data_IF_408381242561
#
_entry.id   IF_408381242561
#
_cell.length_a   1.000
_cell.length_b   1.000
_cell.length_c   1.000
_cell.angle_alpha   90.00
_cell.angle_beta   90.00
_cell.angle_gamma   90.00
#
_symmetry.space_group_name_H-M   'P 1'
#
loop_
_entity.id
_entity.type
_entity.pdbx_description
1 polymer ?
2 non-polymer ?
3 water ?
#
# COMPACT_ATOMS: atom_id res chain seq x y z
N UNK A 3 -21.49 13.57 -2.02
CA UNK A 3 -20.06 13.97 -2.23
C UNK A 3 -19.15 12.75 -2.31
N UNK A 4 -18.45 12.62 -3.43
CA UNK A 4 -17.67 11.43 -3.71
C UNK A 4 -16.36 11.41 -2.91
N UNK A 5 -15.87 10.21 -2.58
CA UNK A 5 -14.54 10.11 -1.97
C UNK A 5 -13.50 9.78 -3.02
N UNK A 6 -12.29 10.23 -2.79
CA UNK A 6 -11.18 9.98 -3.69
C UNK A 6 -10.13 9.24 -2.87
N UNK A 7 -10.05 7.92 -3.04
CA UNK A 7 -9.05 7.17 -2.28
C UNK A 7 -7.64 7.61 -2.62
N UNK A 8 -6.81 7.72 -1.59
CA UNK A 8 -5.35 7.77 -1.75
C UNK A 8 -4.87 6.61 -2.60
N UNK A 9 -3.73 6.79 -3.28
CA UNK A 9 -3.12 5.77 -4.15
C UNK A 9 -2.98 4.44 -3.42
N UNK A 10 -2.61 4.48 -2.15
CA UNK A 10 -2.60 3.27 -1.35
C UNK A 10 -3.96 2.61 -1.38
N UNK A 11 -4.91 3.23 -0.69
CA UNK A 11 -6.26 2.69 -0.65
C UNK A 11 -6.77 2.28 -2.03
N UNK A 12 -6.36 3.00 -3.07
CA UNK A 12 -6.86 2.75 -4.42
C UNK A 12 -6.35 1.45 -5.01
N UNK A 13 -5.05 1.20 -4.86
CA UNK A 13 -4.46 -0.04 -5.36
C UNK A 13 -5.16 -1.25 -4.76
N UNK A 14 -5.52 -1.16 -3.48
CA UNK A 14 -6.33 -2.22 -2.89
C UNK A 14 -7.64 -2.36 -3.65
N UNK A 15 -8.38 -1.25 -3.77
CA UNK A 15 -9.72 -1.30 -4.35
C UNK A 15 -9.66 -1.73 -5.79
N UNK A 16 -8.63 -1.29 -6.49
CA UNK A 16 -8.43 -1.72 -7.87
C UNK A 16 -8.15 -3.22 -7.93
N UNK A 17 -7.33 -3.73 -7.03
CA UNK A 17 -7.09 -5.18 -6.99
C UNK A 17 -8.32 -5.90 -6.45
N UNK A 18 -9.24 -5.15 -5.85
CA UNK A 18 -10.52 -5.71 -5.42
C UNK A 18 -11.63 -5.56 -6.45
N UNK A 19 -11.31 -5.04 -7.63
CA UNK A 19 -12.30 -5.00 -8.70
C UNK A 19 -12.73 -3.61 -9.15
N UNK A 20 -12.53 -2.61 -8.30
CA UNK A 20 -12.89 -1.23 -8.63
C UNK A 20 -12.20 -0.80 -9.91
N UNK A 21 -12.93 -0.07 -10.75
CA UNK A 21 -12.40 0.33 -12.05
C UNK A 21 -12.30 1.84 -12.23
N UNK A 22 -12.32 2.59 -11.13
CA UNK A 22 -12.29 4.05 -11.21
C UNK A 22 -11.58 4.71 -10.03
N UNK A 23 -11.54 6.04 -10.04
CA UNK A 23 -10.71 6.80 -9.12
C UNK A 23 -11.48 7.57 -8.04
N UNK A 24 -12.79 7.64 -8.19
CA UNK A 24 -13.63 8.36 -7.23
C UNK A 24 -14.89 7.55 -7.00
N UNK A 25 -15.44 7.64 -5.80
CA UNK A 25 -16.44 6.67 -5.36
C UNK A 25 -17.46 7.34 -4.45
N UNK A 26 -18.56 6.64 -4.20
CA UNK A 26 -19.37 6.89 -3.00
C UNK A 26 -18.75 6.08 -1.87
N UNK A 27 -18.95 6.50 -0.63
CA UNK A 27 -18.42 5.75 0.49
C UNK A 27 -18.90 4.30 0.43
N UNK A 28 -20.15 4.11 0.04
CA UNK A 28 -20.71 2.77 -0.05
C UNK A 28 -19.91 1.93 -1.04
N UNK A 29 -19.40 2.58 -2.08
CA UNK A 29 -18.62 1.89 -3.10
C UNK A 29 -17.27 1.44 -2.56
N UNK A 30 -16.59 2.31 -1.82
CA UNK A 30 -15.39 1.94 -1.11
C UNK A 30 -15.66 0.74 -0.20
N UNK A 31 -16.64 0.89 0.69
CA UNK A 31 -17.04 -0.19 1.57
C UNK A 31 -17.34 -1.48 0.81
N UNK A 32 -17.87 -1.36 -0.39
CA UNK A 32 -18.24 -2.58 -1.12
C UNK A 32 -17.02 -3.34 -1.67
N UNK A 33 -16.06 -2.59 -2.20
CA UNK A 33 -14.87 -3.20 -2.77
C UNK A 33 -13.95 -3.72 -1.66
N UNK A 34 -13.71 -2.89 -0.64
CA UNK A 34 -12.97 -3.31 0.56
C UNK A 34 -13.54 -4.59 1.15
N UNK A 35 -14.85 -4.60 1.39
CA UNK A 35 -15.51 -5.81 1.80
C UNK A 35 -15.22 -6.95 0.84
N UNK A 36 -15.04 -6.64 -0.44
CA UNK A 36 -14.73 -7.66 -1.44
C UNK A 36 -13.25 -8.02 -1.44
N UNK A 37 -12.44 -7.10 -0.93
CA UNK A 37 -11.01 -7.30 -0.82
C UNK A 37 -10.78 -8.23 0.36
N UNK A 38 -11.58 -8.03 1.39
CA UNK A 38 -11.47 -8.79 2.61
C UNK A 38 -11.90 -10.23 2.38
N UNK A 39 -12.87 -10.42 1.48
CA UNK A 39 -13.33 -11.75 1.13
C UNK A 39 -12.28 -12.47 0.30
N UNK A 40 -11.62 -11.74 -0.59
CA UNK A 40 -10.59 -12.32 -1.42
C UNK A 40 -9.37 -12.78 -0.61
N UNK A 41 -8.90 -11.94 0.31
CA UNK A 41 -7.74 -12.26 1.14
C UNK A 41 -8.13 -13.13 2.32
N UNK A 42 -9.36 -13.64 2.30
CA UNK A 42 -9.88 -14.47 3.39
C UNK A 42 -9.58 -13.94 4.80
N UNK A 43 -9.52 -12.61 4.94
CA UNK A 43 -9.19 -11.97 6.21
C UNK A 43 -10.28 -12.09 7.26
N UNK A 44 -11.40 -12.69 6.88
CA UNK A 44 -12.61 -12.63 7.70
C UNK A 44 -13.05 -14.00 8.17
N UNK A 45 -13.02 -14.20 9.49
CA UNK A 45 -13.63 -15.37 10.10
C UNK A 45 -15.04 -15.04 10.57
N UNK A 46 -16.02 -15.54 9.84
CA UNK A 46 -17.39 -15.47 10.29
C UNK A 46 -17.53 -16.34 11.54
N UNK A 47 -16.84 -17.48 11.52
CA UNK A 47 -16.86 -18.42 12.63
C UNK A 47 -16.48 -17.77 13.96
N UNK A 48 -15.24 -17.29 14.04
CA UNK A 48 -14.74 -16.60 15.23
C UNK A 48 -15.77 -15.72 15.92
N UNK A 49 -15.74 -14.44 15.57
CA UNK A 49 -16.64 -13.45 16.15
C UNK A 49 -16.81 -12.24 15.23
N UNK A 50 -16.78 -12.49 13.93
CA UNK A 50 -17.00 -11.45 12.93
C UNK A 50 -15.83 -10.46 12.85
N UNK A 51 -14.63 -10.90 13.24
CA UNK A 51 -13.47 -10.04 13.11
C UNK A 51 -12.79 -10.22 11.76
N UNK A 52 -12.26 -9.12 11.23
CA UNK A 52 -11.34 -9.19 10.11
C UNK A 52 -9.93 -9.24 10.68
N UNK A 53 -9.10 -10.13 10.14
CA UNK A 53 -7.73 -10.26 10.62
C UNK A 53 -6.74 -9.81 9.58
N UNK A 54 -6.01 -8.75 9.88
CA UNK A 54 -5.12 -8.19 8.89
C UNK A 54 -3.76 -7.87 9.47
N UNK A 55 -3.29 -8.71 10.39
CA UNK A 55 -1.96 -8.51 10.96
C UNK A 55 -0.93 -8.58 9.85
N UNK A 56 -1.17 -9.43 8.86
CA UNK A 56 -0.21 -9.57 7.77
C UNK A 56 -0.74 -9.29 6.36
N UNK A 57 -1.69 -8.37 6.26
CA UNK A 57 -2.16 -7.89 4.96
C UNK A 57 -1.81 -6.41 4.84
N UNK A 58 -1.71 -5.90 3.61
CA UNK A 58 -1.60 -4.46 3.36
C UNK A 58 -2.70 -3.67 4.07
N UNK A 59 -3.90 -4.23 4.08
CA UNK A 59 -5.02 -3.62 4.79
C UNK A 59 -4.66 -3.21 6.22
N UNK A 60 -4.25 -4.19 7.02
CA UNK A 60 -3.96 -3.90 8.41
C UNK A 60 -2.97 -2.76 8.52
N UNK A 61 -2.07 -2.68 7.56
CA UNK A 61 -1.02 -1.67 7.60
C UNK A 61 -1.67 -0.33 7.26
N UNK A 62 -2.62 -0.38 6.33
CA UNK A 62 -3.34 0.81 5.89
C UNK A 62 -4.23 1.37 7.01
N UNK A 63 -4.88 0.50 7.78
CA UNK A 63 -5.77 0.94 8.86
C UNK A 63 -5.03 1.10 10.17
N UNK A 64 -3.73 0.83 10.16
CA UNK A 64 -2.97 0.86 11.39
C UNK A 64 -3.61 0.00 12.47
N UNK A 65 -4.12 -1.17 12.08
CA UNK A 65 -4.69 -2.08 13.06
C UNK A 65 -4.46 -3.53 12.71
N UNK A 66 -4.51 -4.38 13.73
CA UNK A 66 -4.22 -5.79 13.56
C UNK A 66 -5.50 -6.52 13.22
N UNK A 67 -6.58 -6.10 13.87
CA UNK A 67 -7.87 -6.73 13.65
C UNK A 67 -8.99 -5.76 14.01
N UNK A 68 -10.17 -5.98 13.43
CA UNK A 68 -11.36 -5.26 13.84
C UNK A 68 -12.60 -6.11 13.57
N UNK A 69 -13.62 -5.93 14.40
CA UNK A 69 -14.95 -6.47 14.13
C UNK A 69 -15.64 -5.74 12.98
N UNK A 70 -16.41 -6.49 12.20
CA UNK A 70 -17.06 -5.94 11.03
C UNK A 70 -18.31 -5.18 11.46
N UNK A 71 -18.46 -5.01 12.77
CA UNK A 71 -19.64 -4.40 13.35
C UNK A 71 -19.23 -3.21 14.21
N UNK A 72 -17.98 -2.80 14.09
CA UNK A 72 -17.53 -1.56 14.71
C UNK A 72 -17.47 -0.52 13.59
N UNK A 73 -18.64 -0.23 13.01
CA UNK A 73 -18.71 0.57 11.79
C UNK A 73 -18.10 1.96 11.94
N UNK A 74 -18.40 2.59 13.07
CA UNK A 74 -17.81 3.86 13.43
C UNK A 74 -16.27 3.84 13.34
N UNK A 75 -15.65 2.75 13.77
CA UNK A 75 -14.20 2.63 13.65
C UNK A 75 -13.78 2.32 12.22
N UNK A 76 -14.54 1.47 11.55
CA UNK A 76 -14.23 1.15 10.15
C UNK A 76 -14.32 2.38 9.26
N UNK A 77 -15.18 3.33 9.62
CA UNK A 77 -15.32 4.56 8.86
C UNK A 77 -14.15 5.49 9.08
N UNK A 78 -13.69 5.60 10.31
CA UNK A 78 -12.55 6.46 10.58
C UNK A 78 -11.30 5.90 9.91
N UNK A 79 -11.12 4.59 9.99
CA UNK A 79 -9.94 3.98 9.39
C UNK A 79 -9.91 4.32 7.92
N UNK A 80 -11.07 4.23 7.28
CA UNK A 80 -11.12 4.58 5.88
C UNK A 80 -10.86 6.08 5.67
N UNK A 81 -11.39 6.90 6.57
CA UNK A 81 -11.42 8.34 6.30
C UNK A 81 -10.03 8.91 6.17
N UNK A 82 -9.07 8.32 6.86
CA UNK A 82 -7.71 8.82 6.81
C UNK A 82 -6.99 8.32 5.57
N UNK A 83 -7.72 7.65 4.69
CA UNK A 83 -7.15 7.13 3.46
C UNK A 83 -7.85 7.68 2.23
N UNK A 84 -8.66 8.70 2.44
CA UNK A 84 -9.32 9.40 1.34
C UNK A 84 -8.63 10.75 1.18
N UNK A 85 -8.36 11.14 -0.06
CA UNK A 85 -7.73 12.44 -0.31
C UNK A 85 -8.63 13.56 0.21
N UNK B 3 22.58 -9.90 6.63
CA UNK B 3 21.23 -10.24 7.16
C UNK B 3 20.08 -9.73 6.28
N UNK B 4 19.09 -10.59 6.05
CA UNK B 4 18.04 -10.29 5.09
C UNK B 4 16.94 -9.39 5.67
N UNK B 5 16.38 -8.54 4.83
CA UNK B 5 15.25 -7.72 5.24
C UNK B 5 13.96 -8.46 4.93
N UNK B 6 12.92 -8.12 5.68
CA UNK B 6 11.59 -8.63 5.45
C UNK B 6 10.62 -7.45 5.30
N UNK B 7 10.16 -7.19 4.07
CA UNK B 7 9.21 -6.09 3.83
C UNK B 7 7.88 -6.30 4.53
N UNK B 8 7.44 -5.30 5.28
CA UNK B 8 6.01 -5.16 5.64
C UNK B 8 5.09 -5.35 4.42
N UNK B 9 3.87 -5.81 4.66
CA UNK B 9 2.91 -6.15 3.61
C UNK B 9 2.73 -5.09 2.52
N UNK B 10 2.75 -3.81 2.91
CA UNK B 10 2.62 -2.74 1.93
C UNK B 10 3.73 -2.72 0.91
N UNK B 11 4.96 -2.58 1.37
CA UNK B 11 6.09 -2.60 0.45
C UNK B 11 6.12 -3.90 -0.35
N UNK B 12 5.77 -5.00 0.29
CA UNK B 12 5.81 -6.30 -0.38
C UNK B 12 4.89 -6.34 -1.58
N UNK B 13 3.63 -5.96 -1.38
CA UNK B 13 2.69 -5.84 -2.50
C UNK B 13 3.27 -4.97 -3.61
N UNK B 14 3.87 -3.84 -3.24
CA UNK B 14 4.54 -3.01 -4.23
C UNK B 14 5.62 -3.84 -4.92
N UNK B 15 6.43 -4.53 -4.11
CA UNK B 15 7.57 -5.27 -4.63
C UNK B 15 7.11 -6.42 -5.50
N UNK B 16 6.00 -7.04 -5.11
CA UNK B 16 5.43 -8.11 -5.90
C UNK B 16 4.95 -7.61 -7.26
N UNK B 17 4.20 -6.51 -7.28
CA UNK B 17 3.71 -5.99 -8.55
C UNK B 17 4.90 -5.78 -9.47
N UNK B 18 6.08 -5.59 -8.89
CA UNK B 18 7.29 -5.35 -9.67
C UNK B 18 7.84 -6.63 -10.28
N UNK B 19 7.41 -7.78 -9.77
CA UNK B 19 7.89 -9.04 -10.29
C UNK B 19 8.66 -9.86 -9.28
N UNK B 20 8.65 -9.42 -8.02
CA UNK B 20 9.39 -10.09 -6.95
C UNK B 20 8.59 -11.25 -6.36
N UNK B 21 9.28 -12.33 -6.00
CA UNK B 21 8.62 -13.60 -5.71
C UNK B 21 8.99 -14.22 -4.36
N UNK B 22 9.32 -13.39 -3.38
CA UNK B 22 9.70 -13.90 -2.06
C UNK B 22 9.50 -12.85 -0.99
N UNK B 23 9.68 -13.25 0.26
CA UNK B 23 9.30 -12.43 1.40
C UNK B 23 10.49 -11.90 2.21
N UNK B 24 11.68 -12.40 1.90
CA UNK B 24 12.91 -11.89 2.50
C UNK B 24 13.86 -11.46 1.39
N UNK B 25 14.73 -10.51 1.69
CA UNK B 25 15.51 -9.84 0.65
C UNK B 25 16.85 -9.37 1.19
N UNK B 26 17.82 -9.20 0.30
CA UNK B 26 18.92 -8.29 0.60
C UNK B 26 18.45 -6.90 0.18
N UNK B 27 18.83 -5.89 0.95
CA UNK B 27 18.55 -4.53 0.55
C UNK B 27 18.68 -4.37 -0.96
N UNK B 28 19.84 -4.73 -1.48
CA UNK B 28 20.12 -4.61 -2.90
C UNK B 28 19.01 -5.21 -3.78
N UNK B 29 18.36 -6.27 -3.31
CA UNK B 29 17.27 -6.87 -4.08
C UNK B 29 16.02 -5.99 -4.00
N UNK B 30 15.74 -5.47 -2.82
CA UNK B 30 14.73 -4.45 -2.64
C UNK B 30 14.99 -3.26 -3.58
N UNK B 31 16.21 -2.71 -3.52
CA UNK B 31 16.54 -1.56 -4.35
C UNK B 31 16.24 -1.92 -5.80
N UNK B 32 16.76 -3.06 -6.24
CA UNK B 32 16.55 -3.44 -7.63
C UNK B 32 15.07 -3.45 -7.99
N UNK B 33 14.28 -4.14 -7.19
CA UNK B 33 12.86 -4.25 -7.48
C UNK B 33 12.15 -2.90 -7.44
N UNK B 34 12.36 -2.14 -6.37
CA UNK B 34 11.83 -0.79 -6.25
C UNK B 34 12.26 0.05 -7.44
N UNK B 35 13.40 -0.29 -8.02
CA UNK B 35 13.87 0.42 -9.19
C UNK B 35 13.13 -0.01 -10.45
N UNK B 36 12.60 -1.22 -10.45
CA UNK B 36 11.84 -1.66 -11.60
C UNK B 36 10.41 -1.16 -11.45
N UNK B 37 9.92 -1.16 -10.21
CA UNK B 37 8.61 -0.61 -9.93
C UNK B 37 8.59 0.83 -10.41
N UNK B 38 9.70 1.52 -10.24
CA UNK B 38 9.74 2.92 -10.60
C UNK B 38 9.68 3.11 -12.11
N UNK B 39 10.48 2.35 -12.85
CA UNK B 39 10.49 2.51 -14.30
C UNK B 39 9.16 2.10 -14.93
N UNK B 40 8.49 1.11 -14.36
CA UNK B 40 7.23 0.65 -14.94
C UNK B 40 6.15 1.69 -14.66
N UNK B 41 6.34 2.45 -13.60
CA UNK B 41 5.41 3.50 -13.23
C UNK B 41 5.76 4.75 -14.02
N UNK B 42 7.04 4.91 -14.31
CA UNK B 42 7.52 6.07 -15.04
C UNK B 42 7.50 7.31 -14.14
N UNK B 43 7.78 7.09 -12.86
CA UNK B 43 7.84 8.15 -11.87
C UNK B 43 9.19 8.87 -11.89
N UNK B 44 10.05 8.51 -12.84
CA UNK B 44 11.41 9.02 -12.85
C UNK B 44 11.74 9.71 -14.16
N UNK B 45 12.27 10.93 -14.05
CA UNK B 45 12.71 11.67 -15.22
C UNK B 45 14.22 11.83 -15.20
N UNK B 46 14.90 11.15 -16.11
CA UNK B 46 16.34 11.27 -16.17
C UNK B 46 16.70 12.72 -16.43
N UNK B 47 16.25 13.22 -17.57
CA UNK B 47 16.72 14.49 -18.10
C UNK B 47 16.46 15.66 -17.14
N UNK B 48 15.38 15.57 -16.37
CA UNK B 48 14.97 16.68 -15.52
C UNK B 48 16.00 17.02 -14.46
N UNK B 49 16.11 16.18 -13.44
CA UNK B 49 17.10 16.36 -12.37
C UNK B 49 17.46 15.03 -11.68
N UNK B 50 17.06 13.92 -12.31
CA UNK B 50 17.12 12.58 -11.72
C UNK B 50 16.26 12.47 -10.47
N UNK B 51 14.98 12.84 -10.56
CA UNK B 51 14.09 12.69 -9.42
C UNK B 51 13.02 11.65 -9.68
N UNK B 52 12.65 10.94 -8.62
CA UNK B 52 11.45 10.12 -8.64
C UNK B 52 10.29 10.95 -8.11
N UNK B 53 9.24 11.08 -8.91
CA UNK B 53 8.05 11.84 -8.48
C UNK B 53 6.97 10.83 -8.14
N UNK B 54 6.52 10.81 -6.90
CA UNK B 54 5.58 9.79 -6.48
C UNK B 54 4.46 10.28 -5.57
N UNK B 55 4.14 11.56 -5.64
CA UNK B 55 3.01 12.12 -4.91
C UNK B 55 1.75 11.32 -5.22
N UNK B 56 1.70 10.77 -6.43
CA UNK B 56 0.49 10.13 -6.92
C UNK B 56 0.62 8.65 -7.13
N UNK B 57 1.62 8.07 -6.49
CA UNK B 57 1.83 6.65 -6.55
C UNK B 57 1.85 6.15 -5.12
N UNK B 58 1.44 4.89 -4.90
CA UNK B 58 1.51 4.27 -3.57
C UNK B 58 2.88 4.45 -2.93
N UNK B 59 3.92 4.35 -3.75
CA UNK B 59 5.28 4.51 -3.26
C UNK B 59 5.46 5.81 -2.50
N UNK B 60 5.01 6.90 -3.09
CA UNK B 60 5.18 8.19 -2.47
C UNK B 60 4.65 8.18 -1.05
N UNK B 61 3.49 7.57 -0.87
CA UNK B 61 2.89 7.50 0.45
C UNK B 61 3.66 6.51 1.32
N UNK B 62 4.18 5.46 0.69
CA UNK B 62 4.92 4.43 1.40
C UNK B 62 6.20 5.04 1.99
N UNK B 63 6.81 5.95 1.24
CA UNK B 63 8.07 6.55 1.64
C UNK B 63 7.91 7.82 2.48
N UNK B 64 6.67 8.23 2.71
CA UNK B 64 6.42 9.48 3.40
C UNK B 64 7.04 10.69 2.70
N UNK B 65 7.12 10.65 1.37
CA UNK B 65 7.71 11.76 0.61
C UNK B 65 6.98 11.94 -0.71
N UNK B 66 7.31 13.01 -1.43
CA UNK B 66 6.63 13.31 -2.69
C UNK B 66 7.55 13.25 -3.90
N UNK B 67 8.82 13.58 -3.69
CA UNK B 67 9.86 13.36 -4.69
C UNK B 67 11.15 13.10 -3.92
N UNK B 68 12.13 12.49 -4.59
CA UNK B 68 13.47 12.40 -4.04
C UNK B 68 14.50 12.23 -5.18
N UNK B 69 15.72 12.72 -4.96
CA UNK B 69 16.79 12.51 -5.93
C UNK B 69 17.26 11.07 -5.84
N UNK B 70 17.41 10.42 -6.98
CA UNK B 70 17.84 9.04 -6.96
C UNK B 70 19.26 8.97 -6.39
N UNK B 71 19.78 10.12 -5.98
CA UNK B 71 21.14 10.25 -5.47
C UNK B 71 21.19 10.62 -3.98
N UNK B 72 20.08 10.48 -3.27
CA UNK B 72 20.07 10.75 -1.83
C UNK B 72 20.06 9.42 -1.07
N UNK B 73 20.83 8.47 -1.59
CA UNK B 73 20.86 7.08 -1.13
C UNK B 73 20.66 6.90 0.38
N UNK B 74 21.37 7.69 1.16
CA UNK B 74 21.19 7.68 2.59
C UNK B 74 19.70 7.82 2.96
N UNK B 75 19.00 8.73 2.29
CA UNK B 75 17.60 8.96 2.58
C UNK B 75 16.75 7.81 2.04
N UNK B 76 17.08 7.35 0.84
CA UNK B 76 16.37 6.23 0.23
C UNK B 76 16.48 4.96 1.08
N UNK B 77 17.55 4.86 1.86
CA UNK B 77 17.71 3.73 2.76
C UNK B 77 16.82 3.86 3.98
N UNK B 78 16.82 5.04 4.58
CA UNK B 78 15.99 5.27 5.75
C UNK B 78 14.51 5.15 5.41
N UNK B 79 14.15 5.47 4.17
CA UNK B 79 12.77 5.37 3.75
C UNK B 79 12.40 3.90 3.62
N UNK B 80 13.23 3.15 2.92
CA UNK B 80 13.06 1.71 2.87
C UNK B 80 13.04 1.07 4.27
N UNK B 81 13.88 1.56 5.17
CA UNK B 81 14.03 0.94 6.49
C UNK B 81 12.71 0.89 7.23
N UNK B 82 11.98 2.00 7.22
CA UNK B 82 10.74 2.09 7.98
C UNK B 82 9.68 1.17 7.40
N UNK B 83 10.03 0.46 6.34
CA UNK B 83 9.08 -0.44 5.71
C UNK B 83 9.48 -1.91 5.84
N UNK B 84 10.47 -2.17 6.68
CA UNK B 84 10.96 -3.52 6.93
C UNK B 84 10.61 -3.93 8.36
N UNK B 85 10.14 -5.16 8.55
CA UNK B 85 9.80 -5.64 9.90
C UNK B 85 11.01 -5.45 10.82
X LIG C 1 -20.84 -5.53 6.74
X LIG C 1 -21.44 -5.72 8.09
X LIG C 1 -21.45 -7.00 8.54
X LIG C 1 -22.19 -7.39 9.74
X LIG C 1 -22.85 -8.74 9.47
X LIG C 1 -23.39 -9.34 10.76
X LIG C 1 -23.55 -10.76 10.62
X LIG C 1 -24.70 -8.67 11.16
X LIG C 1 -25.71 -8.90 10.18
X LIG C 1 -21.95 -4.81 8.75
X LIG C 1 -20.24 -6.81 6.24
X LIG C 1 -19.70 -4.54 6.75
X LIG C 1 -20.15 -3.12 6.70
X LIG C 1 -21.26 -2.73 5.96
X LIG C 1 -21.61 -1.36 5.90
X LIG C 1 -19.45 -2.16 7.38
X LIG C 1 -18.46 -2.54 8.20
X LIG C 1 -19.73 -0.82 7.32
X LIG C 1 -18.69 0.33 8.15
X LIG C 1 -20.84 -0.41 6.58
X LIG C 1 -18.87 -4.97 5.55
X LIG C 1 -19.55 -4.65 4.29
X LIG C 1 -20.07 -4.41 3.30
X LIG C 1 -17.48 -4.39 5.52
X LIG C 1 -16.64 -4.46 6.62
X LIG C 1 -17.05 -5.15 7.71
X LIG C 1 -15.41 -3.86 6.66
X LIG C 1 -17.02 -3.74 4.38
X LIG C 1 -15.77 -3.13 4.38
X LIG C 1 -14.98 -3.18 5.53
X LIG C 1 -13.44 -2.33 5.58
X LIG C 1 -18.87 -6.47 5.71
X LIG C 1 -18.61 -7.16 4.38
X LIG C 1 -17.95 -8.53 4.60
X LIG C 1 -18.51 -9.18 5.87
X LIG C 1 -16.44 -8.32 4.75
X LIG C 1 -18.23 -9.43 3.39
X LIG D 1 20.32 4.27 -8.81
X LIG D 1 21.18 5.49 -8.78
X LIG D 1 21.12 6.29 -9.88
X LIG D 1 21.97 7.47 -10.05
X LIG D 1 22.23 7.67 -11.55
X LIG D 1 22.92 9.00 -11.81
X LIG D 1 22.97 9.27 -13.22
X LIG D 1 24.33 9.02 -11.18
X LIG D 1 25.18 8.04 -11.79
X LIG D 1 21.95 5.78 -7.84
X LIG D 1 19.31 4.35 -9.93
X LIG D 1 19.49 4.11 -7.54
X LIG D 1 20.23 3.39 -6.45
X LIG D 1 21.19 2.42 -6.72
X LIG D 1 21.88 1.79 -5.66
X LIG D 1 19.98 3.71 -5.13
X LIG D 1 19.09 4.65 -4.85
X LIG D 1 20.62 3.11 -4.08
X LIG D 1 20.19 3.58 -2.43
X LIG D 1 21.60 2.14 -4.33
X LIG D 1 18.25 3.37 -8.04
X LIG D 1 18.59 1.98 -8.35
X LIG D 1 18.86 0.89 -8.61
X LIG D 1 17.07 3.41 -7.09
X LIG D 1 16.70 4.58 -6.42
X LIG D 1 17.35 5.73 -6.68
X LIG D 1 15.69 4.63 -5.51
X LIG D 1 16.32 2.25 -6.87
X LIG D 1 15.26 2.28 -5.96
X LIG D 1 14.96 3.47 -5.28
X LIG D 1 13.67 3.51 -4.11
X LIG D 1 17.96 4.08 -9.32
X LIG D 1 17.08 3.23 -10.23
X LIG D 1 16.25 4.12 -11.16
X LIG D 1 17.05 5.35 -11.58
X LIG D 1 14.98 4.56 -10.43
X LIG D 1 15.88 3.33 -12.41
#
# INVERSE_FOLDING_TARGET
>A
MEKLVQPTPLLLSLLKSAGAQKETFTMKEVLYHLGQYIMAKQLYDEKQQHIVHCSNDPLGELFGVQEFSVKEHRRIYAMISRNLVS
>B
MEKLVQPTPLLLSLLKSAGAQKETFTMKEVLYHLGQYIMAKQLYDEKQQHIVHCSNDPLGELFGVQEFSVKEHRRIYAMISRNLVS
>C hetero
1 1OY C1 C10 N11 C12 C13 C14 O14 C15 O15 O10 N1 C2 C21 C26 C25 C22 F2 C23 CL2 C24 C3 C37 N37 C31 C32 F3 C33 C36 C35 C34 CL3 C4 C41 C42 C45 C44 C43
>D hetero
1 1OY C1 C10 N11 C12 C13 C14 O14 C15 O15 O10 N1 C2 C21 C26 C25 C22 F2 C23 CL2 C24 C3 C37 N37 C31 C32 F3 C33 C36 C35 C34 CL3 C4 C41 C42 C45 C44 C43
#
